data_IF_806859495398
#
_entry.id   IF_806859495398
#
_cell.length_a   1.000
_cell.length_b   1.000
_cell.length_c   1.000
_cell.angle_alpha   90.00
_cell.angle_beta   90.00
_cell.angle_gamma   90.00
#
_symmetry.space_group_name_H-M   'P 1'
#
loop_
_entity.id
_entity.type
_entity.pdbx_description
1 polymer ?
#
# COMPACT_ATOMS: atom_id res chain seq x y z
N UNK A 1 2.08 -31.12 0.73
CA UNK A 1 2.26 -29.38 2.06
C UNK A 1 2.74 -28.52 1.04
N UNK A 2 2.34 -27.49 0.90
CA UNK A 2 2.39 -26.57 0.11
C UNK A 2 2.30 -25.25 1.11
N UNK A 3 3.80 -25.22 1.72
CA UNK A 3 4.19 -24.09 2.99
C UNK A 3 5.01 -23.13 2.25
N UNK A 4 4.73 -21.87 1.22
CA UNK A 4 6.01 -20.69 0.95
C UNK A 4 5.60 -19.50 1.49
N UNK A 5 5.28 -19.57 2.75
CA UNK A 5 4.81 -18.08 3.25
C UNK A 5 6.34 -17.22 3.29
N UNK A 6 6.64 -16.04 1.88
CA UNK A 6 7.47 -15.50 1.91
C UNK A 6 7.10 -13.96 1.49
N UNK A 7 7.01 -13.43 2.79
CA UNK A 7 6.62 -11.96 3.07
C UNK A 7 7.81 -11.50 1.56
N UNK A 8 7.45 -10.94 0.24
CA UNK A 8 7.89 -10.67 -0.91
C UNK A 8 8.01 -8.95 -0.25
N UNK A 9 8.91 -8.65 0.80
CA UNK A 9 9.74 -7.34 0.70
C UNK A 9 10.18 -6.98 -0.52
N UNK A 10 9.10 -6.24 -1.61
CA UNK A 10 10.00 -5.71 -2.40
C UNK A 10 10.89 -4.51 -2.21
N UNK A 11 12.07 -4.98 -2.57
CA UNK A 11 13.16 -3.08 -2.14
C UNK A 11 13.13 -3.25 -3.86
N UNK A 12 12.42 -2.42 -3.69
CA UNK A 12 12.93 -1.46 -5.04
C UNK A 12 14.08 -0.82 -5.60
N UNK A 13 14.62 -0.65 -6.93
CA UNK A 13 15.71 0.14 -6.90
C UNK A 13 15.45 1.38 -7.43
N UNK A 14 16.50 2.23 -6.32
CA UNK A 14 16.71 3.53 -6.17
C UNK A 14 18.38 4.19 -6.62
N UNK A 15 18.03 4.26 -8.10
CA UNK A 15 19.44 4.42 -8.83
C UNK A 15 19.85 6.13 -8.87
N UNK A 16 18.54 6.80 -8.31
CA UNK A 16 18.84 8.56 -7.90
C UNK A 16 18.83 8.92 -6.57
N UNK A 17 18.79 7.92 -5.77
CA UNK A 17 18.60 7.89 -4.44
C UNK A 17 17.46 9.10 -3.58
N UNK A 18 16.60 9.15 -4.77
CA UNK A 18 15.15 9.58 -4.04
C UNK A 18 14.26 9.66 -2.36
N UNK A 19 14.70 8.17 -2.40
CA UNK A 19 14.80 8.55 -0.77
C UNK A 19 15.68 9.51 0.05
N UNK A 20 16.18 10.13 -0.11
CA UNK A 20 17.03 10.79 0.75
C UNK A 20 16.35 12.22 0.33
N UNK A 21 15.46 12.56 -0.42
CA UNK A 21 14.47 13.72 -0.76
C UNK A 21 13.23 14.19 0.15
N UNK A 22 12.67 12.76 0.61
CA UNK A 22 11.42 12.83 1.59
C UNK A 22 11.92 13.00 2.97
N UNK A 23 11.22 13.59 4.11
CA UNK A 23 10.99 13.60 5.07
C UNK A 23 11.15 12.24 5.65
N UNK A 24 11.37 12.06 7.41
CA UNK A 24 10.80 10.85 7.98
C UNK A 24 9.81 10.20 8.13
N UNK A 25 8.82 11.22 8.09
CA UNK A 25 7.36 11.05 7.73
C UNK A 25 6.98 10.79 6.83
N UNK A 26 7.36 11.04 5.30
CA UNK A 26 6.78 10.69 4.57
C UNK A 26 7.49 9.38 4.15
N UNK A 27 8.79 9.07 4.44
CA UNK A 27 9.22 7.57 4.39
C UNK A 27 8.29 6.71 4.70
N UNK A 28 8.30 7.14 6.32
CA UNK A 28 7.15 6.09 7.23
C UNK A 28 5.94 5.97 6.77
N UNK A 29 4.73 7.15 5.66
CA UNK A 29 3.81 6.48 5.26
C UNK A 29 3.87 5.75 4.27
N UNK A 30 4.91 5.84 3.15
CA UNK A 30 5.16 5.21 2.17
C UNK A 30 5.25 3.56 2.39
N UNK A 31 6.23 3.25 3.77
CA UNK A 31 6.46 2.08 4.08
C UNK A 31 5.10 1.54 4.81
N UNK A 32 4.59 2.16 5.45
CA UNK A 32 3.25 1.98 6.13
C UNK A 32 2.29 0.90 4.38
N UNK A 33 2.17 1.80 3.90
CA UNK A 33 1.13 1.78 2.42
C UNK A 33 1.78 0.31 1.44
N UNK A 34 3.21 0.22 1.47
CA UNK A 34 4.10 -0.77 1.04
C UNK A 34 3.56 -2.33 1.58
N UNK A 35 3.33 -2.23 3.13
CA UNK A 35 3.03 -3.32 3.95
C UNK A 35 1.99 -3.86 3.76
N UNK A 36 1.32 -2.76 3.50
CA UNK A 36 -0.25 -2.93 3.61
C UNK A 36 -0.94 -3.31 2.13
N UNK A 37 0.39 -2.73 0.77
CA UNK A 37 -0.48 -3.63 -0.20
C UNK A 37 0.01 -4.81 -0.13
N UNK A 38 1.52 -5.28 0.31
CA UNK A 38 1.75 -6.32 0.21
C UNK A 38 0.62 -7.69 0.81
N UNK A 39 0.04 -7.30 2.04
CA UNK A 39 -0.53 -8.39 2.99
C UNK A 39 -2.10 -8.14 2.74
N UNK A 40 -2.65 -7.22 2.03
CA UNK A 40 -4.39 -7.27 1.50
C UNK A 40 -4.25 -7.33 0.40
N UNK A 41 -3.53 -6.47 -0.98
CA UNK A 41 -3.54 -6.41 -1.70
C UNK A 41 -3.00 -7.34 -2.76
N UNK A 42 -1.62 -7.29 -2.80
CA UNK A 42 -1.16 -8.41 -3.80
C UNK A 42 -1.83 -10.16 -3.65
N UNK A 43 -2.38 -10.32 -2.52
CA UNK A 43 -2.94 -11.66 -2.45
C UNK A 43 -4.26 -11.35 -3.26
N UNK A 44 -5.37 -10.73 -3.80
CA UNK A 44 -6.60 -10.81 -4.18
C UNK A 44 -6.47 -9.90 -5.78
N UNK A 45 -5.31 -9.58 -5.99
CA UNK A 45 -5.62 -8.56 -7.28
C UNK A 45 -5.27 -9.46 -8.69
N UNK A 46 -4.52 -10.69 -8.84
CA UNK A 46 -4.69 -11.57 -9.67
C UNK A 46 -6.38 -12.07 -9.99
N UNK A 47 -6.58 -12.70 -9.04
CA UNK A 47 -7.98 -12.66 -9.48
C UNK A 47 -8.94 -11.61 -9.88
N UNK A 48 -9.03 -10.58 -9.16
CA UNK A 48 -9.80 -9.24 -9.61
C UNK A 48 -9.70 -8.94 -10.81
N UNK A 49 -8.58 -8.96 -11.04
CA UNK A 49 -8.04 -8.62 -12.75
C UNK A 49 -8.41 -9.58 -13.75
N UNK A 50 -8.27 -10.83 -13.43
CA UNK A 50 -8.86 -11.98 -14.41
C UNK A 50 -10.28 -11.71 -14.66
N UNK A 51 -10.74 -11.61 -13.73
CA UNK A 51 -12.84 -11.77 -13.51
C UNK A 51 -12.68 -10.01 -13.80
N UNK A 52 -12.10 -9.29 -14.26
CA UNK A 52 -12.75 -7.70 -14.32
C UNK A 52 -13.75 -7.25 -13.17
N UNK A 53 -13.12 -7.60 -11.75
CA UNK A 53 -13.92 -7.14 -10.94
C UNK A 53 -12.47 -6.30 -9.77
N UNK A 54 -13.99 -4.98 -9.37
CA UNK A 54 -13.18 -4.35 -8.00
C UNK A 54 -12.74 -4.55 -6.91
N UNK A 55 -12.15 -5.11 -6.13
CA UNK A 55 -12.02 -5.65 -4.76
C UNK A 55 -12.43 -4.54 -3.68
N UNK A 56 -14.04 -4.84 -3.93
CA UNK A 56 -14.36 -3.59 -2.95
C UNK A 56 -14.24 -3.69 -1.14
N UNK A 57 -13.71 -4.86 -1.13
CA UNK A 57 -13.55 -5.28 0.67
C UNK A 57 -12.43 -4.60 0.96
N UNK A 58 -11.24 -3.85 -0.16
CA UNK A 58 -10.00 -3.27 0.83
C UNK A 58 -10.11 -1.97 0.84
N UNK A 59 -11.46 -1.21 0.30
CA UNK A 59 -12.06 -0.12 0.67
C UNK A 59 -11.97 0.42 1.92
N UNK A 60 -12.39 0.08 2.97
CA UNK A 60 -12.26 0.22 4.48
C UNK A 60 -10.39 0.06 4.92
N UNK A 61 -10.24 -0.75 4.43
CA UNK A 61 -8.70 -0.43 5.12
C UNK A 61 -8.06 0.33 4.75
N UNK A 62 -7.98 0.87 3.33
CA UNK A 62 -7.55 1.90 2.77
C UNK A 62 -7.93 3.61 3.27
N UNK A 63 -9.23 3.41 3.61
CA UNK A 63 -9.88 4.32 4.59
C UNK A 63 -9.44 4.94 6.18
N UNK A 64 -9.08 3.56 6.84
CA UNK A 64 -8.42 3.67 8.00
C UNK A 64 -7.01 4.05 8.36
N UNK A 65 -5.95 4.08 7.01
CA UNK A 65 -5.00 3.75 6.66
C UNK A 65 -4.80 5.91 6.29
N UNK A 66 -5.78 6.38 6.34
CA UNK A 66 -6.18 8.02 5.66
C UNK A 66 -5.53 8.00 4.31
N UNK A 67 -5.67 7.16 3.08
CA UNK A 67 -5.27 6.99 2.22
C UNK A 67 -6.28 7.64 1.37
N UNK A 68 -7.62 8.06 1.29
CA UNK A 68 -8.68 9.35 0.89
C UNK A 68 -8.42 10.66 1.13
N UNK A 69 -7.77 11.31 0.36
CA UNK A 69 -7.91 12.99 0.79
C UNK A 69 -6.82 13.08 1.76
N UNK A 70 -5.51 12.29 1.32
CA UNK A 70 -4.51 12.66 2.26
C UNK A 70 -3.71 13.88 1.93
N UNK A 71 -4.01 14.62 0.98
CA UNK A 71 -3.23 16.17 1.22
C UNK A 71 -4.71 16.82 1.49
N UNK A 72 -5.52 16.54 2.21
CA UNK A 72 -7.04 17.82 2.67
C UNK A 72 -6.83 18.01 3.97
N UNK A 73 -6.96 19.31 4.45
CA UNK A 73 -6.85 19.41 5.78
C UNK A 73 -7.81 18.51 6.88
N UNK A 74 -6.91 17.98 7.92
CA UNK A 74 -7.60 16.90 8.74
C UNK A 74 -9.25 17.69 9.67
N UNK A 75 -9.29 18.97 9.45
CA UNK A 75 -10.23 19.71 9.97
C UNK A 75 -11.77 18.90 8.51
N UNK A 76 -11.59 18.38 7.48
CA UNK A 76 -12.74 17.71 6.94
C UNK A 76 -12.81 16.28 7.38
N UNK A 77 -11.70 16.05 8.29
CA UNK A 77 -12.32 14.42 8.91
C UNK A 77 -11.89 13.31 7.97
N UNK A 78 -10.71 13.22 7.12
CA UNK A 78 -9.94 12.90 6.26
C UNK A 78 -9.25 11.99 7.04
#
# INVERSE_FOLDING_TARGET
>A
MATATGTSQFTGVDFLNLDSLLSEDERAVRDTVRAWVDENLIPVIGQAYIEGKFPKQLIPGMAELGLYGANLPEEYGC
#
